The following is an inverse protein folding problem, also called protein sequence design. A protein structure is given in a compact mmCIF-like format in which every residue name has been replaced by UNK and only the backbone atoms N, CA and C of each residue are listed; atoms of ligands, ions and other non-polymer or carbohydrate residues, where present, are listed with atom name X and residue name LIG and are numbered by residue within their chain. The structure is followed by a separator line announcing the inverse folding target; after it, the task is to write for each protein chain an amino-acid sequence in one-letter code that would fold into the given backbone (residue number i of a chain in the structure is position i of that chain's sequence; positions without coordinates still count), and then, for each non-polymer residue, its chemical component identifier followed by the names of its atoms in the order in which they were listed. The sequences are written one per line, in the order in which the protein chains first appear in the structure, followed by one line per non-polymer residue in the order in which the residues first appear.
data_IF_931739921760
#
_entry.id   IF_931739921760
#
_cell.length_a   1.000
_cell.length_b   1.000
_cell.length_c   1.000
_cell.angle_alpha   90.00
_cell.angle_beta   90.00
_cell.angle_gamma   90.00
#
_symmetry.space_group_name_H-M   'P 1'
#
loop_
_entity.id
_entity.type
_entity.pdbx_description
1 polymer ?
#
# COMPACT_ATOMS: atom_id res chain seq x y z
N UNK A 1 -21.70 -0.35 8.58
CA UNK A 1 -22.25 -0.94 7.29
C UNK A 1 -20.94 -1.44 6.84
N UNK A 2 -21.30 -2.68 6.18
CA UNK A 2 -20.34 -4.09 5.78
C UNK A 2 -20.33 -3.72 4.41
N UNK A 3 -19.48 -3.93 3.00
CA UNK A 3 -19.94 -3.82 2.36
C UNK A 3 -18.88 -5.47 1.62
N UNK A 4 -19.44 -6.17 1.20
CA UNK A 4 -18.59 -7.32 0.33
C UNK A 4 -18.37 -6.64 -1.35
N UNK A 5 -16.92 -7.09 -1.17
CA UNK A 5 -15.97 -6.93 -2.93
C UNK A 5 -16.43 -7.68 -3.67
N UNK A 6 -17.21 -7.52 -4.69
CA UNK A 6 -16.82 -8.47 -6.03
C UNK A 6 -16.30 -9.01 -6.67
N UNK A 7 -16.09 -10.08 -7.50
CA UNK A 7 -14.59 -10.49 -7.95
C UNK A 7 -14.83 -9.76 -9.15
N UNK A 8 -14.88 -8.91 -9.66
CA UNK A 8 -14.88 -8.30 -10.52
C UNK A 8 -13.92 -6.97 -10.03
N UNK A 9 -13.52 -6.43 -8.72
CA UNK A 9 -12.98 -5.43 -8.75
C UNK A 9 -11.54 -6.41 -8.74
N UNK A 10 -11.21 -7.65 -9.13
CA UNK A 10 -10.35 -8.10 -9.41
C UNK A 10 -9.75 -7.58 -10.91
N UNK A 11 -10.74 -7.94 -11.60
CA UNK A 11 -10.18 -6.94 -13.20
C UNK A 11 -10.36 -5.70 -13.48
N UNK A 12 -10.33 -4.59 -12.27
CA UNK A 12 -9.67 -3.61 -12.29
C UNK A 12 -8.30 -2.98 -12.13
N UNK A 13 -7.18 -4.51 -12.07
CA UNK A 13 -5.98 -4.71 -11.85
C UNK A 13 -5.54 -6.02 -12.52
N UNK A 14 -4.66 -5.47 -13.72
CA UNK A 14 -3.76 -6.12 -14.05
C UNK A 14 -2.36 -7.02 -13.46
N UNK A 15 -2.15 -7.88 -14.41
CA UNK A 15 -0.88 -8.90 -13.45
C UNK A 15 -1.46 -9.90 -12.34
N UNK A 16 -2.72 -9.92 -11.72
CA UNK A 16 -3.18 -10.51 -10.70
C UNK A 16 -2.85 -11.82 -10.30
N UNK A 17 -2.35 -11.86 -8.79
CA UNK A 17 -1.46 -12.70 -8.44
C UNK A 17 0.19 -12.77 -9.29
N UNK A 18 0.89 -11.70 -9.78
CA UNK A 18 2.13 -11.85 -9.88
C UNK A 18 3.03 -11.56 -8.46
N UNK A 19 3.97 -12.48 -8.55
CA UNK A 19 4.47 -12.00 -7.18
C UNK A 19 5.89 -11.37 -7.41
N UNK A 20 6.36 -10.83 -6.23
CA UNK A 20 7.73 -10.00 -6.91
C UNK A 20 8.38 -10.12 -7.58
N UNK A 21 9.40 -11.87 -7.56
CA UNK A 21 10.48 -12.57 -7.85
C UNK A 21 10.01 -12.18 -9.79
N UNK A 22 8.70 -12.15 -10.29
CA UNK A 22 7.88 -11.85 -11.85
C UNK A 22 8.67 -10.83 -11.87
N UNK A 23 9.16 -9.36 -11.07
CA UNK A 23 9.26 -8.13 -11.93
C UNK A 23 10.95 -8.77 -12.85
N UNK A 24 11.34 -9.85 -12.52
CA UNK A 24 12.63 -10.10 -13.36
C UNK A 24 12.14 -10.21 -14.58
N UNK A 25 10.82 -10.47 -15.17
CA UNK A 25 10.55 -10.66 -16.38
C UNK A 25 8.93 -9.95 -16.72
N UNK A 26 8.09 -9.86 -16.01
CA UNK A 26 7.52 -8.58 -16.36
C UNK A 26 6.90 -6.99 -15.68
N UNK A 27 6.50 -6.12 -16.45
CA UNK A 27 6.59 -4.79 -15.80
C UNK A 27 6.54 -4.58 -14.65
N UNK A 28 7.32 -4.21 -13.66
CA UNK A 28 7.27 -3.48 -12.58
C UNK A 28 6.35 -2.14 -12.03
N UNK A 29 5.53 -1.82 -12.95
CA UNK A 29 4.39 -0.62 -12.83
C UNK A 29 3.62 -0.75 -13.58
N UNK A 30 2.42 -1.61 -13.51
CA UNK A 30 1.31 -1.57 -14.91
C UNK A 30 0.03 -0.83 -13.85
N UNK A 31 -0.30 0.54 -15.39
CA UNK A 31 -1.55 1.30 -14.71
C UNK A 31 -2.77 0.68 -15.93
N UNK A 32 -3.58 0.71 -15.83
CA UNK A 32 -5.30 0.01 -15.93
C UNK A 32 -5.83 1.51 -15.91
N UNK A 33 -6.51 2.00 -16.92
CA UNK A 33 -7.46 2.84 -16.78
C UNK A 33 -8.73 1.85 -17.64
N UNK A 34 -9.95 1.87 -16.85
CA UNK A 34 -11.59 1.24 -16.82
C UNK A 34 -12.10 1.89 -16.85
N UNK A 35 -12.60 2.39 -18.19
CA UNK A 35 -14.06 2.86 -18.16
C UNK A 35 -15.38 2.03 -17.47
N UNK A 36 -16.13 2.84 -16.84
CA UNK A 36 -17.22 2.51 -16.50
C UNK A 36 -18.52 3.31 -17.18
N UNK A 37 -19.71 2.92 -16.67
CA UNK A 37 -20.88 3.86 -17.05
C UNK A 37 -20.89 5.22 -16.75
N UNK A 38 -20.39 5.58 -15.33
CA UNK A 38 -20.60 6.81 -14.92
C UNK A 38 -19.30 7.38 -14.31
N UNK A 39 -17.75 6.70 -14.86
CA UNK A 39 -16.81 7.04 -14.34
C UNK A 39 -15.70 6.19 -14.87
N UNK A 40 -14.31 6.34 -14.09
CA UNK A 40 -13.34 5.51 -14.30
C UNK A 40 -12.61 5.08 -13.01
N UNK A 41 -12.21 4.08 -13.07
CA UNK A 41 -11.40 3.06 -12.44
C UNK A 41 -9.69 3.18 -12.81
N UNK A 42 -9.28 3.80 -11.95
CA UNK A 42 -7.64 3.71 -12.35
C UNK A 42 -6.70 2.41 -11.47
N UNK A 43 -6.52 1.24 -11.96
CA UNK A 43 -6.23 0.50 -10.67
C UNK A 43 -4.33 0.57 -11.27
N UNK A 44 -4.14 0.19 -10.23
CA UNK A 44 -2.18 0.35 -10.02
C UNK A 44 -1.74 -1.52 -9.38
N UNK A 45 -1.01 -1.52 -10.70
CA UNK A 45 -0.33 -3.02 -10.11
C UNK A 45 1.01 -2.53 -10.01
N UNK A 46 1.99 -2.77 -9.07
CA UNK A 46 3.26 -2.56 -9.06
C UNK A 46 4.02 -3.72 -7.80
N UNK A 47 5.32 -3.96 -8.19
CA UNK A 47 6.00 -4.41 -7.79
C UNK A 47 6.28 -4.30 -6.30
N UNK A 48 6.36 -4.41 -5.23
CA UNK A 48 6.48 -3.81 -3.69
C UNK A 48 8.32 -3.92 -3.50
N UNK A 49 8.99 -4.47 -4.20
CA UNK A 49 10.90 -4.56 -4.00
C UNK A 49 11.06 -3.14 -4.43
N UNK A 50 10.30 -2.16 -5.54
CA UNK A 50 11.18 -1.01 -5.88
C UNK A 50 9.79 0.10 -5.24
N UNK A 51 9.00 -0.12 -4.17
CA UNK A 51 7.88 1.08 -3.66
C UNK A 51 7.62 0.52 -2.22
N UNK A 52 7.45 1.52 -1.87
CA UNK A 52 6.36 1.26 -0.18
C UNK A 52 4.80 2.27 -0.67
N UNK A 53 4.12 2.06 0.14
CA UNK A 53 3.14 2.52 0.29
C UNK A 53 3.13 4.06 0.76
N UNK A 54 3.83 4.73 0.72
CA UNK A 54 4.22 5.90 1.13
C UNK A 54 4.99 6.93 -0.60
N UNK A 55 6.03 6.11 -1.29
CA UNK A 55 6.78 6.17 -2.53
C UNK A 55 5.29 6.32 -3.41
N UNK A 56 4.66 5.03 -3.15
CA UNK A 56 3.90 4.87 -4.38
C UNK A 56 2.41 6.08 -4.38
N UNK A 57 2.19 6.82 -3.24
CA UNK A 57 1.30 7.57 -2.98
C UNK A 57 1.64 8.88 -3.60
N UNK A 58 2.89 9.12 -3.28
CA UNK A 58 3.84 10.09 -3.62
C UNK A 58 3.68 10.23 -5.39
N UNK A 59 4.11 8.91 -6.18
CA UNK A 59 3.96 8.70 -7.73
C UNK A 59 2.79 8.97 -7.93
N UNK A 60 1.27 8.38 -7.02
CA UNK A 60 0.03 9.07 -8.12
C UNK A 60 0.21 10.60 -7.35
N UNK A 61 0.40 11.03 -6.44
CA UNK A 61 -0.05 12.15 -6.68
C UNK A 61 0.68 13.52 -7.56
N UNK A 62 2.47 12.89 -7.77
CA UNK A 62 3.01 13.56 -8.52
C UNK A 62 2.70 13.61 -9.90
N UNK A 63 2.00 12.52 -10.75
CA UNK A 63 1.50 12.15 -11.73
C UNK A 63 0.21 12.68 -11.81
N UNK A 64 -0.40 12.77 -10.84
CA UNK A 64 -1.76 13.91 -11.04
C UNK A 64 -1.33 15.44 -10.99
N UNK A 65 -0.40 15.62 -10.32
CA UNK A 65 -0.34 17.14 -10.45
C UNK A 65 0.25 17.29 -12.14
N UNK A 66 1.50 16.82 -12.47
CA UNK A 66 1.78 16.67 -14.26
C UNK A 66 0.94 16.78 -15.18
N UNK A 67 -0.57 15.81 -14.81
CA UNK A 67 -1.36 15.84 -15.21
C UNK A 67 -2.42 17.05 -15.77
N UNK A 68 -2.41 17.77 -13.92
CA UNK A 68 -2.88 18.90 -14.11
C UNK A 68 -2.32 19.98 -14.92
N UNK A 69 -1.15 20.22 -15.34
CA UNK A 69 -0.10 20.94 -15.79
C UNK A 69 0.64 21.72 -14.91
N UNK A 70 0.79 21.30 -13.78
CA UNK A 70 2.09 22.03 -13.19
C UNK A 70 3.48 21.69 -13.36
N UNK A 71 3.62 22.82 -13.68
CA UNK A 71 5.11 22.59 -14.21
C UNK A 71 6.19 21.91 -13.62
N UNK A 72 6.07 21.94 -11.89
CA UNK A 72 7.46 20.84 -11.29
C UNK A 72 6.56 20.53 -10.49
N UNK A 73 6.63 19.41 -9.76
CA UNK A 73 6.26 18.46 -8.92
C UNK A 73 7.13 18.85 -7.38
N UNK A 74 6.44 18.93 -6.50
CA UNK A 74 6.94 20.20 -5.09
C UNK A 74 8.45 18.99 -4.20
N UNK A 75 8.04 17.79 -4.62
CA UNK A 75 9.13 16.92 -3.76
C UNK A 75 9.41 16.10 -5.03
N UNK A 76 10.99 16.10 -5.50
CA UNK A 76 11.00 15.55 -6.39
C UNK A 76 11.91 14.00 -6.00
N UNK A 77 11.67 12.86 -7.03
CA UNK A 77 12.42 11.85 -6.64
C UNK A 77 13.61 11.75 -5.97
N UNK A 78 14.48 10.80 -4.34
CA UNK A 78 15.28 11.15 -4.58
C UNK A 78 15.98 9.62 -5.03
N UNK A 79 16.39 9.30 -6.29
CA UNK A 79 17.06 8.05 -6.73
C UNK A 79 18.43 7.66 -6.10
N UNK A 80 18.98 8.20 -5.26
CA UNK A 80 20.41 7.99 -4.71
C UNK A 80 19.71 7.16 -3.43
N UNK A 81 19.98 5.63 -3.87
CA UNK A 81 19.97 4.64 -2.49
C UNK A 81 21.10 4.40 -2.14
N UNK A 82 20.98 4.84 -0.57
CA UNK A 82 22.38 4.83 0.15
C UNK A 82 23.18 3.79 0.35
N UNK A 83 22.93 2.59 -0.78
CA UNK A 83 23.79 1.42 -1.02
C UNK A 83 24.58 1.65 -2.32
N UNK A 84 25.20 3.11 -2.64
CA UNK A 84 25.43 3.18 -3.75
C UNK A 84 27.13 3.41 -4.34
N UNK A 85 28.03 2.98 -3.28
CA UNK A 85 29.38 3.05 -3.43
C UNK A 85 30.44 1.66 -2.39
N UNK A 86 29.55 1.25 -1.34
CA UNK A 86 30.75 0.61 -0.34
C UNK A 86 29.84 -0.89 -0.03
N UNK A 87 28.65 -1.03 -0.60
CA UNK A 87 27.81 -1.84 0.12
C UNK A 87 27.31 -1.57 1.77
N UNK A 88 26.13 -2.59 2.11
CA UNK A 88 25.79 -2.39 3.30
C UNK A 88 26.59 -2.18 4.46
N UNK A 89 26.90 -2.07 5.63
CA UNK A 89 28.18 -2.33 6.77
C UNK A 89 27.96 -3.21 7.05
N UNK A 90 26.78 -4.05 6.64
CA UNK A 90 25.35 -4.86 7.80
C UNK A 90 25.99 -6.14 6.61
N UNK A 91 26.56 -7.20 7.10
CA UNK A 91 26.52 -8.56 6.01
C UNK A 91 25.36 -9.21 6.95
N UNK A 92 23.99 -8.74 6.17
CA UNK A 92 23.13 -10.64 6.83
C UNK A 92 23.53 -11.68 5.96
N UNK A 93 24.17 -12.53 6.40
CA UNK A 93 24.04 -13.99 6.27
C UNK A 93 22.64 -14.49 6.60
N UNK A 94 22.02 -14.31 5.24
CA UNK A 94 20.94 -14.67 4.64
C UNK A 94 20.63 -16.37 4.54
N UNK A 95 19.84 -17.43 4.73
CA UNK A 95 20.37 -18.67 4.24
C UNK A 95 19.83 -18.72 2.75
N UNK A 96 20.26 -19.27 1.96
CA UNK A 96 19.66 -19.41 0.65
C UNK A 96 18.57 -19.66 0.73
N UNK A 97 17.62 -18.77 0.02
CA UNK A 97 16.02 -19.22 0.07
C UNK A 97 15.74 -19.57 -1.27
N UNK A 98 15.38 -21.08 -0.96
CA UNK A 98 14.61 -21.91 -1.66
C UNK A 98 13.61 -21.52 -2.43
N UNK A 99 13.03 -21.62 -4.13
CA UNK A 99 12.18 -21.19 -4.58
C UNK A 99 10.86 -20.57 -3.55
N UNK A 100 10.64 -19.94 -3.21
CA UNK A 100 9.39 -19.53 -2.81
C UNK A 100 8.11 -19.94 -3.43
N UNK A 101 7.65 -21.11 -3.36
CA UNK A 101 6.31 -21.71 -3.95
C UNK A 101 5.21 -20.58 -4.05
N UNK A 102 4.76 -20.32 -4.88
CA UNK A 102 3.52 -19.31 -5.08
C UNK A 102 2.75 -19.92 -4.09
N UNK A 103 2.14 -18.92 -2.88
CA UNK A 103 1.26 -19.20 -2.13
C UNK A 103 0.00 -18.96 -2.94
N UNK A 104 -1.05 -20.15 -2.86
CA UNK A 104 -2.47 -20.29 -3.19
C UNK A 104 -3.52 -19.74 -1.65
N UNK A 105 -3.51 -18.75 -1.50
CA UNK A 105 -4.46 -18.22 -0.50
C UNK A 105 -5.64 -19.19 -0.40
N UNK A 106 -6.61 -19.80 0.32
CA UNK A 106 -7.89 -20.56 0.07
C UNK A 106 -9.05 -19.86 -0.11
N UNK A 107 -10.68 -20.00 -0.64
CA UNK A 107 -11.14 -19.05 -1.01
C UNK A 107 -11.68 -18.56 0.14
N UNK A 108 -10.65 -16.97 0.21
CA UNK A 108 -11.40 -15.53 0.56
C UNK A 108 -12.72 -14.59 0.42
N UNK A 109 -13.11 -14.24 1.23
CA UNK A 109 -14.17 -12.98 0.61
C UNK A 109 -13.42 -11.50 1.41
N UNK A 110 -13.58 -10.82 0.63
CA UNK A 110 -13.08 -9.78 0.89
C UNK A 110 -14.34 -8.72 1.40
N UNK A 111 -14.06 -7.51 2.69
CA UNK A 111 -15.02 -7.02 3.36
C UNK A 111 -14.47 -5.66 3.28
N UNK A 112 -15.04 -4.49 3.21
CA UNK A 112 -14.76 -3.23 3.66
C UNK A 112 -15.51 -2.85 4.92
N UNK A 113 -14.77 -2.27 6.35
CA UNK A 113 -15.47 -2.15 7.27
C UNK A 113 -14.99 -0.67 7.27
N UNK A 114 -16.93 0.26 7.48
CA UNK A 114 -16.57 1.27 7.68
C UNK A 114 -16.54 2.04 9.08
N UNK A 115 -15.61 2.54 9.46
CA UNK A 115 -15.33 3.50 10.93
C UNK A 115 -16.12 4.80 10.96
N UNK A 116 -16.80 5.18 11.27
CA UNK A 116 -17.13 6.74 11.17
C UNK A 116 -16.07 7.48 12.08
N UNK A 117 -16.05 8.97 11.76
CA UNK A 117 -14.96 9.59 12.53
C UNK A 117 -15.27 9.75 14.04
N UNK A 118 -16.40 9.68 14.35
CA UNK A 118 -16.93 9.28 15.64
C UNK A 118 -16.39 7.93 16.42
N UNK A 119 -16.43 7.11 15.52
CA UNK A 119 -16.64 5.99 16.26
C UNK A 119 -14.65 6.09 16.76
N UNK A 120 -14.08 6.32 15.84
CA UNK A 120 -12.67 6.15 16.08
C UNK A 120 -12.26 7.28 16.92
N UNK A 121 -12.92 8.32 16.92
CA UNK A 121 -12.50 9.77 18.22
C UNK A 121 -12.99 8.21 19.82
N UNK A 122 -14.19 7.99 20.01
CA UNK A 122 -14.51 7.67 20.85
C UNK A 122 -13.56 6.26 21.16
N UNK A 123 -13.14 4.94 19.98
CA UNK A 123 -11.81 4.04 20.60
C UNK A 123 -11.00 4.72 21.00
N UNK A 124 -9.97 5.97 20.60
CA UNK A 124 -9.17 6.58 20.76
C UNK A 124 -9.75 7.20 22.23
N UNK A 125 -10.34 7.77 22.55
CA UNK A 125 -10.82 8.26 23.62
C UNK A 125 -10.65 6.96 24.71
N UNK A 126 -11.45 6.04 24.94
CA UNK A 126 -11.64 4.85 25.58
C UNK A 126 -9.92 4.06 25.89
N UNK A 127 -9.36 4.07 24.25
CA UNK A 127 -7.91 3.61 24.86
C UNK A 127 -6.99 4.67 25.78
N UNK A 128 -7.65 5.78 25.87
CA UNK A 128 -5.70 6.83 26.17
C UNK A 128 -6.78 6.66 28.24
N UNK A 129 -7.86 6.86 28.16
CA UNK A 129 -8.58 6.62 29.58
C UNK A 129 -8.09 5.90 30.19
N UNK A 130 -8.16 4.34 29.63
CA UNK A 130 -7.05 3.43 30.17
C UNK A 130 -5.62 3.28 30.32
N UNK A 131 -4.78 4.51 30.20
CA UNK A 131 -3.77 4.60 30.14
C UNK A 131 -3.01 5.74 31.42
N UNK A 132 -3.84 5.58 32.30
CA UNK A 132 -3.64 6.44 33.51
C UNK A 132 -2.49 6.85 34.20
N UNK A 133 -1.68 5.27 33.42
CA UNK A 133 -0.53 5.58 34.57
C UNK A 133 0.90 5.92 33.80
N UNK A 134 1.19 5.94 32.29
CA UNK A 134 2.14 6.27 31.52
C UNK A 134 1.67 7.43 30.35
N UNK A 135 2.77 8.43 29.73
CA UNK A 135 2.65 9.57 29.41
C UNK A 135 2.85 9.12 27.93
N UNK A 136 2.60 8.28 27.33
CA UNK A 136 2.22 7.53 26.00
C UNK A 136 0.77 7.82 25.75
N UNK A 137 0.51 8.53 24.26
CA UNK A 137 -1.01 9.26 23.62
C UNK A 137 -0.99 8.30 22.71
N UNK A 138 -1.83 7.60 23.16
CA UNK A 138 -2.39 6.49 22.02
C UNK A 138 -3.04 7.31 20.82
N UNK A 139 -2.41 7.26 19.39
CA UNK A 139 -2.85 7.40 18.23
C UNK A 139 -4.43 6.30 17.37
N UNK A 140 -4.81 7.43 16.91
CA UNK A 140 -6.26 6.79 16.39
C UNK A 140 -5.95 5.47 15.51
N UNK A 141 -5.18 5.78 14.95
CA UNK A 141 -4.68 4.31 14.29
C UNK A 141 -4.44 3.17 15.43
N UNK A 142 -3.54 3.33 16.62
CA UNK A 142 -3.38 2.08 17.25
C UNK A 142 -4.57 1.96 17.90
N UNK A 143 -5.46 2.87 18.21
CA UNK A 143 -6.59 2.07 19.03
C UNK A 143 -7.51 1.73 18.43
N UNK A 144 -7.66 2.13 16.77
CA UNK A 144 -8.20 1.50 15.97
C UNK A 144 -7.53 -0.46 15.19
N UNK A 145 -6.11 -0.19 15.47
CA UNK A 145 -5.89 -1.40 14.94
C UNK A 145 -5.89 -2.35 16.47
N UNK A 146 -6.25 -1.88 17.36
CA UNK A 146 -6.07 -2.74 18.76
C UNK A 146 -7.47 -2.86 18.77
N UNK A 147 -8.65 -2.28 18.24
CA UNK A 147 -10.27 -3.22 18.55
C UNK A 147 -10.42 -4.38 17.91
#
# INVERSE_FOLDING_TARGET
MQMEIGPVVRQLFALDGAINLNGHFLPLLVVQVTKLTDGVAIGFTINHAVVDGTSLWHFISSWADLCRGVATISHPPLHSRCFDTKGSRIALNLPKTQMIDKFFPPALTEKIFHFSQETILRLKDRANQKNSKEPLIISSFQALSAH
#
